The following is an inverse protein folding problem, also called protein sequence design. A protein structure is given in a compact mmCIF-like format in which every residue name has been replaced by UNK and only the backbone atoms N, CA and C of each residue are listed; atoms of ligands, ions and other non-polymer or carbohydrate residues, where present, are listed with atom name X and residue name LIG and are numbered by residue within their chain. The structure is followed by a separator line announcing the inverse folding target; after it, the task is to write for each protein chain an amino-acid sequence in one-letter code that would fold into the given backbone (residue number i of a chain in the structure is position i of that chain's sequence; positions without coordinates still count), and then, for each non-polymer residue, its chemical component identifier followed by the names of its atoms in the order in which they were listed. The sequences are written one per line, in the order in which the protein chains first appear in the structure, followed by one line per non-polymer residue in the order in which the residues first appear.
data_IF_461976534992
#
_entry.id   IF_461976534992
#
_cell.length_a   1.000
_cell.length_b   1.000
_cell.length_c   1.000
_cell.angle_alpha   90.00
_cell.angle_beta   90.00
_cell.angle_gamma   90.00
#
_symmetry.space_group_name_H-M   'P 1'
#
loop_
_entity.id
_entity.type
_entity.pdbx_description
1 polymer ?
#
# COMPACT_ATOMS: atom_id res chain seq x y z
N UNK A 1 78.14 29.63 -33.16
CA UNK A 1 78.69 28.32 -32.98
C UNK A 1 79.26 28.26 -31.88
N UNK A 2 78.44 28.07 -30.84
CA UNK A 2 79.46 27.43 -29.43
C UNK A 2 78.51 27.25 -28.27
N UNK A 3 77.90 26.15 -28.11
CA UNK A 3 78.29 25.20 -26.93
C UNK A 3 77.37 25.23 -25.34
N UNK A 4 76.78 24.98 -24.94
CA UNK A 4 76.16 23.88 -23.73
C UNK A 4 76.04 24.75 -22.69
N UNK A 5 75.56 24.34 -21.36
CA UNK A 5 75.00 23.42 -20.77
C UNK A 5 73.98 23.19 -19.95
N UNK A 6 73.93 21.69 -19.62
CA UNK A 6 72.79 21.56 -18.52
C UNK A 6 72.84 21.74 -17.00
N UNK A 7 71.68 22.15 -16.65
CA UNK A 7 71.61 21.79 -15.42
C UNK A 7 69.71 21.68 -14.63
N UNK A 8 70.10 20.28 -13.96
CA UNK A 8 69.04 19.59 -13.38
C UNK A 8 68.11 20.19 -12.32
N UNK A 9 66.76 20.35 -12.31
CA UNK A 9 66.42 20.47 -10.94
C UNK A 9 65.23 19.45 -10.84
N UNK A 10 64.81 18.35 -10.14
CA UNK A 10 64.52 17.67 -9.93
C UNK A 10 62.94 18.10 -9.04
N UNK A 11 61.54 17.84 -9.66
CA UNK A 11 60.87 17.47 -8.87
C UNK A 11 59.97 16.83 -9.12
N UNK A 12 60.30 15.50 -8.18
CA UNK A 12 59.31 14.25 -7.67
C UNK A 12 58.01 15.29 -7.21
N UNK A 13 56.86 15.44 -7.83
CA UNK A 13 55.55 15.27 -7.20
C UNK A 13 54.84 14.37 -7.21
N UNK A 14 54.98 13.48 -6.64
CA UNK A 14 54.29 11.78 -5.98
C UNK A 14 52.41 12.52 -5.92
N UNK A 15 51.92 12.10 -6.97
CA UNK A 15 50.29 12.19 -7.40
C UNK A 15 49.84 10.81 -6.52
N UNK A 16 49.20 11.40 -5.03
CA UNK A 16 48.61 10.01 -4.14
C UNK A 16 47.15 9.96 -4.85
N UNK A 17 47.47 8.91 -5.42
CA UNK A 17 45.94 8.27 -5.99
C UNK A 17 44.74 7.98 -4.73
N UNK A 18 44.15 9.12 -4.25
CA UNK A 18 43.24 8.82 -3.39
C UNK A 18 42.07 8.00 -3.98
N UNK A 19 41.62 6.41 -4.14
CA UNK A 19 40.94 5.78 -4.41
C UNK A 19 39.47 5.59 -3.23
N UNK A 20 39.13 6.56 -3.44
CA UNK A 20 37.42 7.00 -2.95
C UNK A 20 36.89 6.25 -3.51
N UNK A 21 36.54 4.26 -2.27
CA UNK A 21 35.64 3.93 -2.78
C UNK A 21 34.21 4.83 -2.58
N UNK A 22 33.63 5.41 -3.82
CA UNK A 22 32.45 5.37 -3.88
C UNK A 22 31.66 4.51 -2.98
N UNK A 23 30.73 4.59 -2.38
CA UNK A 23 30.02 3.91 -1.49
C UNK A 23 28.66 4.85 -2.16
N UNK A 24 28.02 4.37 -3.47
CA UNK A 24 26.81 4.79 -3.80
C UNK A 24 25.85 4.64 -3.15
N UNK A 25 25.02 5.35 -3.43
CA UNK A 25 23.75 4.57 -2.46
C UNK A 25 23.19 3.35 -3.46
N UNK A 26 23.20 2.05 -2.64
CA UNK A 26 22.72 0.97 -2.87
C UNK A 26 21.20 1.02 -3.19
N UNK A 27 21.02 1.69 -4.66
CA UNK A 27 19.81 1.50 -5.14
C UNK A 27 19.08 0.20 -4.68
N UNK A 28 18.37 -0.32 -3.98
CA UNK A 28 17.96 -1.75 -4.05
C UNK A 28 17.14 -1.75 -5.23
N UNK A 29 17.95 -2.50 -6.29
CA UNK A 29 17.15 -3.02 -7.61
C UNK A 29 16.28 -4.04 -7.01
N UNK A 30 14.89 -2.70 -6.79
CA UNK A 30 13.51 -3.47 -7.10
C UNK A 30 13.69 -4.39 -8.36
N UNK A 31 13.97 -5.49 -8.19
CA UNK A 31 13.86 -6.95 -8.76
C UNK A 31 12.32 -6.95 -9.19
N UNK A 32 12.40 -6.76 -10.96
CA UNK A 32 10.86 -6.82 -11.28
C UNK A 32 10.42 -8.10 -11.43
N UNK A 33 10.56 -8.52 -9.86
CA UNK A 33 9.19 -9.61 -9.54
C UNK A 33 7.44 -9.04 -10.02
N UNK A 34 7.26 -9.35 -11.31
CA UNK A 34 6.21 -8.72 -12.38
C UNK A 34 4.87 -8.92 -10.79
N UNK A 35 4.01 -7.35 -10.84
CA UNK A 35 3.26 -7.06 -10.35
C UNK A 35 2.49 -8.42 -10.25
N UNK A 36 1.56 -8.47 -9.06
CA UNK A 36 0.12 -9.39 -8.81
C UNK A 36 -0.80 -9.25 -10.25
N UNK A 37 -1.06 -9.51 -11.13
CA UNK A 37 -2.29 -9.20 -12.00
C UNK A 37 -3.81 -8.48 -11.08
N UNK A 38 -3.66 -8.84 -10.07
CA UNK A 38 -5.36 -8.50 -9.41
C UNK A 38 -4.76 -7.07 -8.92
N UNK A 39 -3.37 -6.59 -9.09
CA UNK A 39 -3.22 -5.43 -8.49
C UNK A 39 -1.79 -4.70 -9.53
N UNK A 40 -2.53 -4.85 -10.41
CA UNK A 40 -1.81 -3.86 -11.82
C UNK A 40 -2.40 -3.41 -12.90
N UNK A 41 -2.07 -1.95 -13.68
CA UNK A 41 -2.71 -0.97 -13.89
C UNK A 41 -3.93 -0.26 -13.80
N UNK A 42 -4.95 0.13 -14.40
CA UNK A 42 -6.02 0.68 -13.55
C UNK A 42 -7.32 -0.11 -12.97
N UNK A 43 -7.69 -0.73 -11.91
CA UNK A 43 -8.58 -1.30 -11.31
C UNK A 43 -10.00 -0.57 -10.63
N UNK A 44 -10.81 -0.59 -11.75
CA UNK A 44 -12.03 0.28 -11.06
C UNK A 44 -12.66 -0.41 -9.97
N UNK A 45 -13.28 0.31 -8.87
CA UNK A 45 -13.44 -0.01 -7.83
C UNK A 45 -15.03 0.02 -7.84
N UNK A 46 -15.54 0.98 -7.94
CA UNK A 46 -17.34 1.74 -8.73
C UNK A 46 -17.38 2.19 -9.71
N UNK A 47 -18.72 1.59 -10.27
CA UNK A 47 -18.97 2.28 -11.33
C UNK A 47 -20.57 2.16 -11.38
N UNK A 48 -20.66 3.55 -12.00
CA UNK A 48 -22.54 4.06 -12.06
C UNK A 48 -23.05 4.91 -12.76
N UNK A 49 -24.38 4.46 -13.32
CA UNK A 49 -24.46 5.90 -14.41
C UNK A 49 -25.56 6.70 -13.58
N UNK A 50 -25.22 8.57 -13.85
CA UNK A 50 -25.83 9.62 -13.26
C UNK A 50 -25.80 10.30 -14.33
N UNK A 51 -26.62 11.50 -14.21
CA UNK A 51 -26.96 12.20 -14.54
C UNK A 51 -26.62 14.00 -14.48
N UNK A 52 -25.51 14.73 -14.79
CA UNK A 52 -24.70 16.25 -14.52
C UNK A 52 -25.41 17.02 -15.51
N UNK A 53 -25.06 18.07 -15.07
CA UNK A 53 -25.64 19.75 -15.46
C UNK A 53 -24.13 19.94 -16.21
N UNK A 54 -23.88 19.82 -17.79
CA UNK A 54 -23.38 20.37 -18.67
C UNK A 54 -23.28 21.33 -19.45
N UNK A 55 -23.26 22.66 -19.69
CA UNK A 55 -23.73 23.70 -20.10
C UNK A 55 -24.69 24.04 -20.55
N UNK A 56 -25.27 23.77 -19.32
CA UNK A 56 -26.87 24.07 -18.99
C UNK A 56 -27.69 22.98 -19.83
N UNK A 57 -27.50 21.97 -19.88
CA UNK A 57 -27.97 20.62 -20.51
C UNK A 57 -28.05 19.09 -19.20
N UNK A 58 -28.64 18.83 -19.13
CA UNK A 58 -29.15 17.31 -18.49
C UNK A 58 -27.85 16.29 -19.48
N UNK A 59 -27.13 15.63 -19.22
CA UNK A 59 -26.15 14.99 -19.50
C UNK A 59 -26.03 13.57 -18.61
N UNK A 60 -26.40 12.23 -19.31
CA UNK A 60 -26.32 11.26 -18.77
C UNK A 60 -24.55 10.94 -18.88
N UNK A 61 -24.32 10.42 -17.94
CA UNK A 61 -22.42 9.71 -17.86
C UNK A 61 -22.67 8.42 -16.74
N UNK A 62 -21.34 7.85 -17.33
CA UNK A 62 -21.09 6.98 -16.69
C UNK A 62 -19.85 7.54 -15.62
N UNK A 63 -19.88 7.14 -14.31
CA UNK A 63 -18.77 7.44 -13.70
C UNK A 63 -17.81 6.16 -13.26
N UNK A 64 -16.70 6.10 -13.07
CA UNK A 64 -15.70 5.15 -12.55
C UNK A 64 -14.91 5.61 -11.93
N UNK A 65 -14.95 4.81 -10.16
CA UNK A 65 -13.81 5.51 -9.26
C UNK A 65 -13.07 3.96 -9.86
N UNK A 66 -11.45 4.57 -10.10
CA UNK A 66 -10.46 3.10 -9.87
C UNK A 66 -9.73 3.36 -9.21
N UNK A 67 -8.70 2.56 -9.03
CA UNK A 67 -7.02 2.95 -9.09
C UNK A 67 -6.12 2.67 -10.09
N UNK A 68 -4.91 3.61 -10.22
CA UNK A 68 -4.30 3.26 -11.48
C UNK A 68 -2.95 3.14 -10.38
N UNK A 69 -2.28 1.49 -10.24
CA UNK A 69 -1.35 0.85 -9.84
C UNK A 69 -0.32 1.59 -10.19
N UNK A 70 -0.06 1.89 -11.69
CA UNK A 70 0.76 2.07 -12.10
C UNK A 70 1.76 3.65 -11.37
N UNK A 71 0.71 4.40 -11.37
CA UNK A 71 0.91 6.10 -10.80
C UNK A 71 0.73 6.52 -8.83
N UNK A 72 -0.05 5.09 -8.67
CA UNK A 72 0.07 4.76 -7.28
C UNK A 72 -1.19 5.54 -6.65
N UNK A 73 -2.74 6.05 -7.45
CA UNK A 73 -3.43 7.29 -7.02
C UNK A 73 -5.07 6.57 -7.37
N UNK A 74 -5.61 7.09 -7.04
CA UNK A 74 -7.29 6.58 -7.16
C UNK A 74 -7.52 8.00 -8.17
N UNK A 75 -8.52 7.78 -8.90
CA UNK A 75 -8.85 8.48 -10.58
C UNK A 75 -10.41 8.35 -10.48
N UNK A 76 -11.04 9.47 -10.87
CA UNK A 76 -12.17 9.40 -10.74
C UNK A 76 -12.18 9.77 -12.57
N UNK A 77 -12.95 8.50 -13.72
CA UNK A 77 -13.23 8.95 -15.31
C UNK A 77 -15.00 9.00 -15.26
N UNK A 78 -15.25 10.27 -15.58
CA UNK A 78 -16.36 10.07 -16.78
C UNK A 78 -16.44 10.09 -17.82
N UNK A 79 -17.11 9.41 -18.47
CA UNK A 79 -17.73 9.51 -19.78
C UNK A 79 -19.09 9.60 -20.21
N UNK A 80 -19.39 10.01 -21.06
CA UNK A 80 -20.81 9.76 -21.99
C UNK A 80 -21.04 8.76 -22.59
N UNK A 81 -22.29 8.69 -23.06
CA UNK A 81 -22.85 7.25 -23.52
C UNK A 81 -22.60 6.87 -24.71
N UNK A 82 -21.82 7.74 -25.24
CA UNK A 82 -20.86 7.15 -26.57
C UNK A 82 -19.31 6.74 -26.13
N UNK A 83 -19.36 6.54 -24.67
CA UNK A 83 -17.80 6.54 -24.42
C UNK A 83 -16.57 7.50 -24.24
N UNK A 84 -16.87 8.92 -24.75
CA UNK A 84 -16.53 9.93 -24.86
C UNK A 84 -15.69 10.10 -23.54
N UNK A 85 -14.77 10.73 -23.35
CA UNK A 85 -14.38 11.07 -22.33
C UNK A 85 -14.73 12.34 -22.07
N UNK A 86 -15.51 12.48 -21.00
CA UNK A 86 -15.76 13.75 -20.55
C UNK A 86 -14.96 14.71 -19.27
N UNK A 87 -14.29 13.50 -18.12
CA UNK A 87 -13.50 14.15 -17.19
C UNK A 87 -12.50 12.80 -16.68
N UNK A 88 -11.43 13.03 -16.21
CA UNK A 88 -10.33 12.17 -15.76
C UNK A 88 -9.63 13.20 -14.89
N UNK A 89 -9.75 12.81 -13.90
CA UNK A 89 -9.54 13.57 -12.30
C UNK A 89 -8.69 12.50 -11.50
N UNK A 90 -7.31 13.37 -10.97
CA UNK A 90 -6.96 12.34 -9.89
C UNK A 90 -7.10 12.87 -8.35
N UNK A 91 -7.60 11.70 -7.95
CA UNK A 91 -8.39 11.97 -6.44
C UNK A 91 -6.89 11.47 -5.45
N UNK A 92 -6.00 11.86 -5.11
CA UNK A 92 -4.74 11.75 -4.10
C UNK A 92 -5.82 11.37 -2.94
N UNK A 93 -6.50 12.25 -2.39
CA UNK A 93 -7.28 11.93 -0.74
C UNK A 93 -8.50 11.01 -0.99
N UNK A 94 -8.49 10.44 -1.97
CA UNK A 94 -9.79 9.27 -2.02
C UNK A 94 -9.41 8.07 -1.61
N UNK A 95 -9.79 7.87 -0.56
CA UNK A 95 -9.85 6.24 -0.14
C UNK A 95 -10.93 5.27 -0.37
N UNK A 96 -10.57 4.52 -1.85
CA UNK A 96 -11.38 3.42 -2.01
C UNK A 96 -11.29 2.47 -0.96
N UNK A 97 -12.84 1.73 -1.39
CA UNK A 97 -13.13 -0.07 -1.12
C UNK A 97 -12.17 -0.53 -1.64
N UNK A 98 -11.87 -2.04 -1.25
CA UNK A 98 -11.18 -2.65 -1.94
C UNK A 98 -11.98 -3.55 -3.16
N UNK A 99 -11.38 -3.91 -4.32
CA UNK A 99 -12.29 -5.33 -4.85
C UNK A 99 -11.80 -6.48 -4.76
N UNK A 100 -12.89 -7.65 -4.60
CA UNK A 100 -12.42 -8.69 -4.16
C UNK A 100 -11.06 -9.76 -4.37
N UNK A 101 -10.93 -9.18 -5.67
CA UNK A 101 -9.53 -9.48 -5.87
C UNK A 101 -8.27 -9.07 -5.20
N UNK A 102 -8.68 -7.94 -4.75
CA UNK A 102 -7.56 -7.15 -4.09
C UNK A 102 -7.66 -7.57 -2.64
N UNK A 103 -8.89 -7.63 -2.05
CA UNK A 103 -9.03 -8.31 -0.75
C UNK A 103 -8.32 -9.96 -0.53
N UNK A 104 -8.68 -10.62 -1.58
CA UNK A 104 -8.28 -11.79 -1.35
C UNK A 104 -6.58 -11.89 -1.82
N UNK A 105 -5.72 -11.34 -2.57
CA UNK A 105 -4.25 -10.63 -2.46
C UNK A 105 -4.22 -10.41 -1.32
N UNK A 106 -4.90 -9.51 -0.52
CA UNK A 106 -4.09 -8.85 0.36
C UNK A 106 -4.30 -10.15 1.71
N UNK A 107 -5.25 -10.59 1.79
CA UNK A 107 -5.32 -12.13 2.73
C UNK A 107 -4.37 -12.97 2.44
N UNK A 108 -3.95 -13.21 0.86
CA UNK A 108 -2.82 -14.02 0.46
C UNK A 108 -1.18 -13.82 1.37
N UNK A 109 -1.40 -12.08 1.27
CA UNK A 109 0.10 -11.85 1.43
C UNK A 109 0.05 -12.04 3.21
N UNK A 110 -0.75 -12.08 3.94
CA UNK A 110 -0.60 -11.50 5.18
C UNK A 110 -0.76 -13.17 6.03
N UNK A 111 -1.42 -14.42 5.04
CA UNK A 111 -1.02 -15.87 4.98
C UNK A 111 0.41 -16.53 5.18
N UNK A 112 1.02 -15.84 4.12
CA UNK A 112 2.16 -15.99 3.16
C UNK A 112 3.15 -15.53 4.21
N UNK A 113 2.78 -14.70 5.43
CA UNK A 113 4.17 -13.63 5.99
C UNK A 113 4.15 -14.60 6.93
N UNK A 114 5.96 -14.44 7.19
CA UNK A 114 6.62 -15.35 8.08
C UNK A 114 6.26 -14.99 9.42
N UNK A 115 5.86 -13.72 10.04
CA UNK A 115 5.35 -13.10 11.07
C UNK A 115 4.04 -13.53 11.75
N UNK A 116 3.14 -13.95 10.49
CA UNK A 116 1.80 -14.07 10.84
C UNK A 116 1.35 -15.49 10.64
N UNK A 117 2.22 -16.38 9.88
CA UNK A 117 1.63 -17.59 9.64
C UNK A 117 1.29 -18.36 10.86
N UNK A 118 1.88 -18.89 11.44
CA UNK A 118 1.64 -19.60 12.53
C UNK A 118 0.20 -18.92 13.28
N UNK A 119 -0.15 -18.00 13.53
CA UNK A 119 -1.91 -17.41 14.04
C UNK A 119 -2.81 -17.45 12.95
N UNK A 120 -2.65 -16.87 12.30
CA UNK A 120 -3.31 -17.21 10.97
C UNK A 120 -4.01 -18.90 10.81
N UNK A 121 -2.44 -19.73 11.08
CA UNK A 121 -3.03 -20.67 11.16
C UNK A 121 -4.03 -21.49 12.00
N UNK A 122 -3.95 -20.44 12.90
CA UNK A 122 -4.81 -20.91 14.51
C UNK A 122 -5.96 -20.46 14.52
N UNK A 123 -6.18 -19.79 13.24
CA UNK A 123 -7.68 -18.74 13.08
C UNK A 123 -8.93 -19.16 12.81
N UNK A 124 -10.08 -19.10 13.05
CA UNK A 124 -11.39 -19.95 12.44
C UNK A 124 -11.58 -18.90 11.87
N UNK A 125 -11.44 -17.48 11.50
CA UNK A 125 -11.87 -16.42 10.82
C UNK A 125 -10.34 -15.66 9.98
N UNK A 126 -10.56 -15.55 8.79
CA UNK A 126 -9.43 -14.44 7.94
C UNK A 126 -10.41 -13.59 7.81
N UNK A 127 -10.08 -12.28 7.61
CA UNK A 127 -11.16 -11.60 7.03
C UNK A 127 -9.98 -10.08 7.09
N UNK A 128 -10.74 -9.16 5.90
CA UNK A 128 -9.79 -8.08 5.24
C UNK A 128 -10.51 -7.37 4.43
N UNK A 129 -10.03 -6.10 4.40
CA UNK A 129 -10.22 -5.04 3.28
C UNK A 129 -11.11 -3.69 3.45
N UNK A 130 -10.97 -3.54 4.35
CA UNK A 130 -11.36 -2.53 5.16
C UNK A 130 -9.61 -1.25 4.93
N UNK A 131 -9.70 -0.42 4.05
CA UNK A 131 -8.83 0.40 3.22
C UNK A 131 -8.62 1.49 5.03
N UNK A 132 -7.25 1.46 5.09
CA UNK A 132 -6.55 2.32 6.23
C UNK A 132 -5.50 3.31 5.59
N UNK A 133 -5.44 4.24 5.90
CA UNK A 133 -4.99 5.49 5.53
C UNK A 133 -4.91 6.31 6.72
N UNK A 134 -3.82 6.77 6.64
CA UNK A 134 -3.23 8.00 8.02
C UNK A 134 -1.92 8.63 7.57
N UNK A 135 -2.11 9.61 7.91
CA UNK A 135 -1.45 11.12 7.59
C UNK A 135 0.20 11.26 8.21
N UNK A 136 0.07 9.88 9.47
CA UNK A 136 1.55 10.15 10.71
C UNK A 136 1.52 9.09 10.00
N UNK A 137 1.28 8.29 9.52
CA UNK A 137 1.83 6.71 8.86
C UNK A 137 2.40 6.73 7.83
N UNK A 138 3.64 6.86 7.12
CA UNK A 138 4.46 7.66 6.06
C UNK A 138 4.39 6.27 5.16
N UNK A 139 4.24 4.83 5.21
CA UNK A 139 4.02 3.64 4.76
C UNK A 139 2.43 3.44 4.34
N UNK A 140 1.44 3.92 5.13
CA UNK A 140 0.23 4.11 4.52
C UNK A 140 -0.57 5.08 4.40
N UNK A 141 -0.24 6.47 3.82
CA UNK A 141 -0.24 7.07 3.21
C UNK A 141 -0.47 7.15 1.70
N UNK A 142 0.18 8.82 1.39
CA UNK A 142 -0.45 9.43 -0.26
C UNK A 142 0.31 8.05 -0.83
N UNK A 143 -0.19 7.40 -2.19
CA UNK A 143 0.76 6.77 -2.86
C UNK A 143 0.73 5.13 -2.35
N UNK A 144 -0.30 5.08 -1.42
CA UNK A 144 -0.29 3.63 -0.37
C UNK A 144 -1.66 2.77 -0.97
N UNK A 145 -1.54 1.94 -0.67
CA UNK A 145 -3.03 1.27 -0.95
C UNK A 145 -3.13 0.06 0.09
N UNK A 146 -3.14 0.65 1.32
CA UNK A 146 -2.65 -0.52 2.58
C UNK A 146 -4.37 -0.83 3.32
N UNK A 147 -4.37 -1.69 3.72
CA UNK A 147 -5.56 -2.63 4.11
C UNK A 147 -5.50 -2.99 5.12
N UNK A 148 -6.18 -3.25 6.41
CA UNK A 148 -6.63 -4.28 7.50
C UNK A 148 -6.52 -5.69 7.18
N UNK A 149 -5.88 -6.33 7.82
CA UNK A 149 -6.17 -7.65 7.28
C UNK A 149 -6.35 -8.47 9.09
N UNK A 150 -7.29 -8.95 9.29
CA UNK A 150 -7.55 -9.48 10.93
C UNK A 150 -7.48 -11.39 10.51
N UNK A 151 -7.03 -12.05 11.44
CA UNK A 151 -7.44 -13.46 11.84
C UNK A 151 -8.04 -13.37 13.75
N UNK A 152 -9.04 -13.94 13.52
CA UNK A 152 -9.66 -14.21 14.64
C UNK A 152 -10.09 -16.06 14.90
N UNK A 153 -9.87 -16.09 16.37
CA UNK A 153 -9.94 -17.17 16.50
C UNK A 153 -11.81 -17.61 17.24
N UNK A 154 -12.53 -18.63 17.64
CA UNK A 154 -14.08 -18.71 18.36
C UNK A 154 -13.53 -18.93 19.72
N UNK A 155 -13.83 -17.89 20.50
CA UNK A 155 -13.40 -18.18 21.88
C UNK A 155 -14.40 -19.38 22.49
N UNK A 156 -14.28 -19.49 23.72
CA UNK A 156 -14.90 -20.71 24.47
C UNK A 156 -16.29 -20.41 24.65
N UNK A 157 -16.75 -19.22 24.31
CA UNK A 157 -18.43 -18.77 24.13
C UNK A 157 -18.92 -18.93 22.35
N UNK A 158 -18.25 -19.59 21.58
CA UNK A 158 -18.44 -19.64 20.53
C UNK A 158 -18.81 -18.77 19.28
N UNK A 159 -17.80 -17.32 19.82
CA UNK A 159 -18.00 -16.10 19.29
C UNK A 159 -17.32 -15.39 18.16
N UNK A 160 -16.37 -16.18 18.06
CA UNK A 160 -15.55 -15.18 16.83
C UNK A 160 -14.59 -13.97 17.50
N UNK A 161 -14.44 -13.63 18.66
CA UNK A 161 -14.09 -12.20 19.18
C UNK A 161 -12.48 -11.89 19.40
N UNK A 162 -12.04 -13.42 19.79
CA UNK A 162 -10.57 -13.44 19.90
C UNK A 162 -9.63 -13.09 18.53
N UNK A 163 -9.39 -11.85 18.43
CA UNK A 163 -8.15 -11.45 17.89
C UNK A 163 -6.64 -11.93 17.49
N UNK A 164 -6.33 -12.69 16.90
CA UNK A 164 -5.26 -12.90 16.64
C UNK A 164 -4.20 -12.22 16.18
N UNK A 165 -4.69 -11.96 15.00
CA UNK A 165 -3.94 -11.15 14.08
C UNK A 165 -4.55 -9.47 13.82
N UNK A 166 -4.48 -8.37 13.77
CA UNK A 166 -4.49 -7.46 13.20
C UNK A 166 -3.52 -6.85 12.44
N UNK A 167 -3.45 -6.96 11.15
CA UNK A 167 -2.25 -6.23 9.90
C UNK A 167 -2.67 -5.44 9.36
N UNK A 168 -1.48 -4.84 8.69
CA UNK A 168 -1.71 -4.04 8.12
C UNK A 168 -1.33 -4.28 6.67
N UNK A 169 -1.80 -4.56 5.51
CA UNK A 169 -0.78 -4.55 4.14
C UNK A 169 -1.16 -3.86 3.10
N UNK A 170 -0.02 -3.75 2.08
CA UNK A 170 -0.01 -2.51 1.59
C UNK A 170 -0.54 -3.73 0.00
N UNK A 171 -1.34 -3.51 -0.61
CA UNK A 171 -1.15 -4.25 -1.84
C UNK A 171 -1.14 -3.22 -3.30
N UNK A 172 -0.62 -2.14 -2.93
CA UNK A 172 0.21 -1.35 -3.82
C UNK A 172 1.81 -2.15 -3.82
N UNK A 173 2.48 -2.38 -2.75
CA UNK A 173 3.62 -2.81 -2.54
C UNK A 173 3.48 -3.88 -2.35
N UNK A 174 2.52 -5.15 -2.35
CA UNK A 174 2.70 -6.19 -2.28
C UNK A 174 3.40 -7.03 -0.68
N UNK A 175 3.02 -6.08 0.19
CA UNK A 175 4.22 -5.91 1.57
C UNK A 175 2.80 -6.25 2.60
N UNK A 176 3.52 -6.88 3.72
CA UNK A 176 3.23 -6.95 5.18
C UNK A 176 3.51 -5.24 5.53
N UNK A 177 3.27 -4.62 6.10
CA UNK A 177 3.88 -3.41 6.38
C UNK A 177 3.52 -3.28 7.89
N UNK A 178 2.45 -3.35 8.90
CA UNK A 178 2.53 -3.71 10.48
C UNK A 178 1.96 -4.68 10.63
N UNK A 179 2.87 -5.44 11.12
CA UNK A 179 2.15 -7.14 11.25
C UNK A 179 1.70 -6.75 12.98
N UNK A 180 1.42 -5.77 13.40
CA UNK A 180 0.79 -6.13 14.61
C UNK A 180 0.71 -4.68 15.07
N UNK A 181 -0.77 -4.70 14.49
CA UNK A 181 -1.76 -3.05 14.44
C UNK A 181 -2.41 -2.83 15.05
N UNK A 182 -2.27 -1.87 16.16
CA UNK A 182 -2.92 -1.94 17.74
C UNK A 182 -2.77 -2.45 19.09
N UNK A 183 -1.44 -3.10 18.76
CA UNK A 183 -0.48 -3.41 19.66
C UNK A 183 -1.21 -5.09 20.17
N UNK A 184 -1.02 -5.95 20.77
CA UNK A 184 -0.78 -7.24 21.74
C UNK A 184 -2.19 -6.81 22.77
N UNK A 185 -3.04 -6.33 22.56
CA UNK A 185 -4.35 -6.28 22.85
C UNK A 185 -5.05 -7.67 22.30
N UNK A 186 -4.35 -8.50 22.22
CA UNK A 186 -5.02 -10.30 22.26
C UNK A 186 -5.37 -11.22 22.97
N UNK A 187 -5.43 -10.68 24.74
CA UNK A 187 -6.65 -11.27 25.43
C UNK A 187 -7.60 -10.60 25.61
N UNK A 188 -8.90 -12.10 25.24
CA UNK A 188 -10.15 -11.27 24.99
C UNK A 188 -10.91 -10.52 26.25
N UNK A 189 -11.51 -9.50 25.87
CA UNK A 189 -12.67 -9.21 27.08
C UNK A 189 -12.99 -10.33 27.69
N UNK A 190 -13.06 -10.13 29.33
CA UNK A 190 -14.16 -11.17 29.71
C UNK A 190 -15.36 -10.77 29.53
N UNK A 191 -16.30 -11.64 29.94
CA UNK A 191 -17.69 -11.75 29.90
C UNK A 191 -18.19 -10.60 30.52
N UNK A 192 -17.87 -9.39 31.63
CA UNK A 192 -17.89 -8.86 32.40
C UNK A 192 -17.51 -7.33 31.64
N UNK A 193 -16.46 -7.66 31.06
CA UNK A 193 -15.58 -6.08 30.13
C UNK A 193 -16.68 -6.09 28.98
N UNK A 194 -16.91 -7.36 28.45
CA UNK A 194 -17.95 -6.92 27.48
C UNK A 194 -19.16 -6.40 27.54
N UNK A 195 -19.74 -6.77 28.53
CA UNK A 195 -20.56 -6.06 29.41
C UNK A 195 -20.50 -4.70 29.57
N UNK A 196 -19.66 -4.15 29.80
CA UNK A 196 -19.08 -2.83 30.17
C UNK A 196 -18.95 -1.81 29.07
N UNK A 197 -18.51 -2.80 27.91
CA UNK A 197 -18.43 -2.18 26.66
C UNK A 197 -19.74 -1.82 26.10
N UNK A 198 -20.91 -2.60 26.06
CA UNK A 198 -22.15 -2.30 25.75
C UNK A 198 -22.88 -1.10 25.53
N UNK A 199 -22.05 -0.02 25.18
CA UNK A 199 -22.70 1.50 25.18
C UNK A 199 -21.76 2.58 24.90
N UNK A 200 -20.86 2.25 24.84
CA UNK A 200 -20.12 3.07 24.47
C UNK A 200 -18.74 2.40 23.23
N UNK A 201 -18.42 3.15 22.17
CA UNK A 201 -17.75 3.07 20.85
C UNK A 201 -16.66 3.83 21.10
N UNK A 202 -15.23 3.57 20.95
CA UNK A 202 -14.38 4.33 21.25
C UNK A 202 -14.15 5.56 20.07
#
# INVERSE_FOLDING_TARGET
MTRSRNVFATTLMATLLLAGCQSGPTAVARADAARDPRVSGVVVVRSYDDEFKIDGGDVRVHVEYAWDYDRAIATERITDPQGKLVSLTDQPDLTLNLTDAEKAYALELASADPALKAQIEQSDYLYGGFSYREASDPDCYLGSRCVHVVASARGSAGDGWRKLVHAIVDVQTGRVIHPDFGGAETTPFDPAQLKAHQGNTP
#
